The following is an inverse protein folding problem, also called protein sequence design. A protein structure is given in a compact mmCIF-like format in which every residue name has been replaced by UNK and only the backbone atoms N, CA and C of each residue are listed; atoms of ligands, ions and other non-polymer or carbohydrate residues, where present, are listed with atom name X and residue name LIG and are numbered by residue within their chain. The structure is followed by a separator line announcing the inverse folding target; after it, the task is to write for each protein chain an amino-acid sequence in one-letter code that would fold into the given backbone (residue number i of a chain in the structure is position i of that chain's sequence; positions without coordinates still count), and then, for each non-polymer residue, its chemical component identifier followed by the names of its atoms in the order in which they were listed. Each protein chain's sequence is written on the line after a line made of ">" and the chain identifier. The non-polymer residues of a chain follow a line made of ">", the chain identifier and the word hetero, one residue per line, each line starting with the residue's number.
data_IF_788181347051
#
_entry.id   IF_788181347051
#
_cell.length_a   1.000
_cell.length_b   1.000
_cell.length_c   1.000
_cell.angle_alpha   90.00
_cell.angle_beta   90.00
_cell.angle_gamma   90.00
#
_symmetry.space_group_name_H-M   'P 1'
#
loop_
_entity.id
_entity.type
_entity.pdbx_description
1 polymer ?
#
# COMPACT_ATOMS: atom_id res chain seq x y z
N UNK A 1 36.66 -27.67 50.17
CA UNK A 1 35.66 -27.00 49.38
C UNK A 1 34.22 -27.48 48.69
N UNK A 2 33.53 -27.39 49.33
CA UNK A 2 32.34 -28.38 48.58
C UNK A 2 31.65 -27.46 47.86
N UNK A 3 31.85 -28.08 46.26
CA UNK A 3 31.08 -27.23 45.32
C UNK A 3 29.36 -27.49 45.54
N UNK A 4 28.94 -26.16 45.42
CA UNK A 4 27.35 -26.44 45.74
C UNK A 4 27.04 -26.86 44.14
N UNK A 5 26.15 -27.71 44.37
CA UNK A 5 25.80 -28.52 42.97
C UNK A 5 24.49 -27.32 42.36
N UNK A 6 24.02 -26.32 42.37
CA UNK A 6 23.38 -25.21 42.27
C UNK A 6 22.90 -25.54 40.10
N UNK A 7 23.66 -26.14 39.67
CA UNK A 7 23.59 -25.73 38.25
C UNK A 7 23.54 -27.25 37.24
N UNK A 8 22.97 -28.27 38.42
CA UNK A 8 22.36 -29.77 37.62
C UNK A 8 21.20 -29.84 37.36
N UNK A 9 20.04 -28.80 37.98
CA UNK A 9 18.75 -29.24 37.70
C UNK A 9 18.48 -28.25 36.91
N UNK A 10 18.58 -27.51 35.86
CA UNK A 10 17.78 -26.80 34.79
C UNK A 10 16.55 -27.66 34.40
N UNK A 11 15.46 -28.34 34.75
CA UNK A 11 14.96 -29.16 34.67
C UNK A 11 14.22 -28.82 33.34
N UNK A 12 14.76 -29.86 32.20
CA UNK A 12 14.14 -29.97 31.07
C UNK A 12 12.72 -29.40 30.60
N UNK A 13 12.44 -28.10 30.37
CA UNK A 13 11.18 -27.51 30.21
C UNK A 13 10.92 -27.30 28.93
N UNK A 14 9.76 -27.74 28.18
CA UNK A 14 9.40 -27.36 26.66
C UNK A 14 9.17 -25.34 27.16
N UNK A 15 8.93 -24.62 26.33
CA UNK A 15 8.80 -23.31 26.43
C UNK A 15 7.68 -23.15 24.85
N UNK A 16 6.49 -22.81 25.62
CA UNK A 16 5.23 -22.70 24.72
C UNK A 16 5.32 -21.33 24.01
N UNK A 17 4.90 -21.40 22.84
CA UNK A 17 5.11 -19.88 21.89
C UNK A 17 3.60 -19.58 21.36
N UNK A 18 3.33 -18.27 21.77
CA UNK A 18 2.21 -18.15 20.90
C UNK A 18 2.49 -17.05 20.02
N UNK A 19 2.26 -16.89 18.45
CA UNK A 19 2.50 -15.72 18.08
C UNK A 19 1.51 -15.46 16.98
N UNK A 20 0.39 -14.36 16.86
CA UNK A 20 -0.37 -13.84 15.71
C UNK A 20 0.52 -13.15 14.88
N UNK A 21 -0.06 -13.87 13.15
CA UNK A 21 0.89 -13.26 12.38
C UNK A 21 -0.28 -13.48 10.43
N UNK A 22 0.46 -12.65 9.69
CA UNK A 22 -0.16 -12.71 8.74
C UNK A 22 0.21 -13.66 7.58
N UNK A 23 -0.25 -15.13 7.20
CA UNK A 23 0.62 -15.29 6.11
C UNK A 23 -0.03 -15.32 4.78
N UNK A 24 0.39 -15.01 3.61
CA UNK A 24 -0.11 -14.70 2.14
C UNK A 24 -1.70 -14.50 2.05
N UNK A 25 -1.34 -13.37 3.15
CA UNK A 25 -2.99 -12.27 3.62
C UNK A 25 -3.82 -13.20 4.27
N UNK A 26 -3.57 -14.04 4.95
CA UNK A 26 -4.59 -14.85 6.04
C UNK A 26 -4.17 -14.88 7.42
N UNK A 27 -4.86 -14.13 8.06
CA UNK A 27 -4.59 -13.86 9.57
C UNK A 27 -4.47 -15.34 10.64
N UNK A 28 -3.52 -15.60 11.16
CA UNK A 28 -3.60 -16.92 11.73
C UNK A 28 -2.40 -16.53 13.02
N UNK A 29 -2.61 -17.98 13.98
CA UNK A 29 -2.21 -17.92 15.32
C UNK A 29 -1.28 -18.85 14.76
N UNK A 30 0.48 -18.66 15.31
CA UNK A 30 1.46 -19.86 15.41
C UNK A 30 1.09 -20.26 16.34
N UNK A 31 0.99 -21.07 17.35
CA UNK A 31 1.25 -22.34 18.46
C UNK A 31 2.27 -23.00 18.57
N UNK A 32 3.10 -23.43 19.36
CA UNK A 32 4.17 -24.55 19.66
C UNK A 32 4.88 -24.49 20.80
N UNK A 33 5.59 -25.94 21.31
CA UNK A 33 6.94 -25.49 21.98
C UNK A 33 8.30 -26.06 21.75
N UNK A 34 9.10 -25.45 22.21
CA UNK A 34 10.36 -25.44 21.67
C UNK A 34 11.32 -26.56 23.01
N UNK A 35 11.85 -28.00 22.73
CA UNK A 35 12.59 -28.13 23.72
C UNK A 35 14.36 -27.74 23.88
N UNK A 36 14.42 -26.75 24.91
CA UNK A 36 15.44 -25.96 25.06
C UNK A 36 16.67 -26.57 25.22
N UNK A 37 17.21 -27.83 25.36
CA UNK A 37 18.12 -28.44 25.63
C UNK A 37 18.75 -29.26 23.85
N UNK A 38 17.26 -29.80 23.12
CA UNK A 38 17.31 -30.49 21.50
C UNK A 38 17.23 -29.60 20.82
N UNK A 39 17.03 -27.98 21.00
CA UNK A 39 16.25 -27.34 20.60
C UNK A 39 15.19 -27.67 18.89
N UNK A 40 14.51 -28.63 19.09
CA UNK A 40 13.62 -29.01 18.89
C UNK A 40 12.16 -29.04 19.35
N UNK A 41 11.11 -28.95 18.57
CA UNK A 41 9.93 -29.08 18.50
C UNK A 41 8.62 -29.20 17.66
N UNK A 42 7.62 -28.70 17.83
CA UNK A 42 6.25 -28.87 17.22
C UNK A 42 5.37 -27.50 17.73
N UNK A 43 4.87 -27.35 16.36
CA UNK A 43 3.84 -26.30 16.47
C UNK A 43 2.81 -26.36 14.99
N UNK A 44 1.34 -25.88 15.13
CA UNK A 44 0.28 -25.52 14.33
C UNK A 44 0.16 -24.16 13.96
N UNK A 45 -0.61 -24.22 13.20
CA UNK A 45 -1.25 -22.89 12.72
C UNK A 45 -3.30 -23.08 12.82
N UNK A 46 -3.47 -22.36 13.83
CA UNK A 46 -5.33 -21.61 14.08
C UNK A 46 -5.67 -20.47 12.91
N UNK A 47 -6.76 -20.76 12.71
CA UNK A 47 -7.22 -19.33 11.38
C UNK A 47 -7.41 -18.39 12.82
N UNK A 48 -7.27 -17.09 12.48
CA UNK A 48 -7.60 -15.80 13.56
C UNK A 48 -8.58 -15.53 12.81
N UNK A 49 -10.12 -15.68 12.97
CA UNK A 49 -11.53 -15.05 13.03
C UNK A 49 -11.97 -13.98 13.04
N UNK A 50 -10.99 -12.91 13.99
CA UNK A 50 -11.42 -11.91 14.56
C UNK A 50 -10.74 -10.65 14.00
N UNK A 51 -9.12 -10.99 13.74
CA UNK A 51 -8.27 -10.69 13.43
C UNK A 51 -8.24 -10.61 11.61
N UNK A 52 -9.05 -11.79 10.65
CA UNK A 52 -8.82 -11.54 9.74
C UNK A 52 -10.55 -10.33 9.38
N UNK A 53 -11.44 -10.53 10.39
CA UNK A 53 -12.19 -9.29 9.89
C UNK A 53 -11.62 -8.12 10.22
N UNK A 54 -11.15 -7.78 10.97
CA UNK A 54 -10.34 -6.27 11.67
C UNK A 54 -9.88 -5.91 9.94
N UNK A 55 -8.84 -7.12 9.32
CA UNK A 55 -7.73 -7.03 8.55
C UNK A 55 -8.54 -6.57 7.29
N UNK A 56 -9.46 -7.74 7.36
CA UNK A 56 -10.48 -7.00 5.69
C UNK A 56 -11.22 -5.64 5.57
N UNK A 57 -11.72 -5.53 6.66
CA UNK A 57 -11.96 -4.13 6.44
C UNK A 57 -10.88 -2.66 6.60
N UNK A 58 -9.82 -3.07 6.84
CA UNK A 58 -8.90 -2.21 6.87
C UNK A 58 -8.52 -2.19 5.07
N UNK A 59 -8.84 -3.43 4.72
CA UNK A 59 -8.03 -3.83 3.49
C UNK A 59 -8.92 -3.14 2.44
N UNK A 60 -10.51 -3.32 3.01
CA UNK A 60 -11.47 -2.90 1.71
C UNK A 60 -11.45 -0.95 1.55
N UNK A 61 -11.03 -0.18 3.54
CA UNK A 61 -11.34 1.22 3.40
C UNK A 61 -9.99 1.73 2.71
N UNK A 62 -8.83 0.73 2.78
CA UNK A 62 -7.61 1.33 1.86
C UNK A 62 -7.97 1.03 0.59
N UNK A 63 -8.79 0.20 -0.32
CA UNK A 63 -8.70 -0.38 -1.55
C UNK A 63 -9.91 1.14 -2.22
N UNK A 64 -10.83 1.13 -1.42
CA UNK A 64 -12.19 2.34 -1.21
C UNK A 64 -11.49 3.77 -1.39
N UNK A 65 -10.70 3.59 -0.79
CA UNK A 65 -9.40 5.59 -0.44
C UNK A 65 -8.88 5.52 -1.74
N UNK A 66 -8.31 4.36 -1.85
CA UNK A 66 -7.28 4.15 -3.46
C UNK A 66 -8.59 4.75 -5.05
N UNK A 67 -9.15 3.72 -5.16
CA UNK A 67 -10.17 3.61 -5.83
C UNK A 67 -10.84 5.75 -6.29
N UNK A 68 -11.16 5.86 -4.46
CA UNK A 68 -11.90 7.10 -4.94
C UNK A 68 -11.09 8.38 -5.37
N UNK A 69 -9.31 7.91 -5.02
CA UNK A 69 -8.27 9.40 -5.48
C UNK A 69 -7.91 8.95 -6.38
N UNK A 70 -7.78 7.90 -7.08
CA UNK A 70 -7.86 7.62 -8.53
C UNK A 70 -8.88 8.01 -9.37
N UNK A 71 -10.40 8.04 -9.17
CA UNK A 71 -11.33 8.57 -9.53
C UNK A 71 -11.40 10.17 -9.72
N UNK A 72 -11.08 10.70 -8.29
CA UNK A 72 -10.81 12.39 -8.07
C UNK A 72 -9.85 12.66 -9.23
N UNK A 73 -8.95 12.20 -9.56
CA UNK A 73 -7.63 12.60 -10.42
C UNK A 73 -8.52 12.49 -12.08
N UNK A 74 -8.95 11.23 -12.35
CA UNK A 74 -9.41 11.05 -13.29
C UNK A 74 -10.55 12.34 -13.60
N UNK A 75 -11.63 12.84 -12.76
CA UNK A 75 -12.34 13.65 -12.92
C UNK A 75 -11.62 14.85 -13.21
N UNK A 76 -10.80 15.17 -12.25
CA UNK A 76 -10.02 16.62 -12.23
C UNK A 76 -8.76 16.86 -13.78
N UNK A 77 -8.77 15.63 -14.20
CA UNK A 77 -8.15 15.74 -15.83
C UNK A 77 -8.97 15.67 -16.61
N UNK A 78 -10.07 15.07 -16.43
CA UNK A 78 -11.31 15.39 -17.44
C UNK A 78 -11.81 17.16 -17.66
N UNK A 79 -11.84 17.86 -16.10
CA UNK A 79 -12.45 18.96 -16.23
C UNK A 79 -11.42 19.81 -16.41
N UNK A 80 -10.36 19.85 -16.22
CA UNK A 80 -9.15 20.72 -16.47
C UNK A 80 -9.29 20.76 -18.44
N UNK A 81 -9.12 19.36 -18.98
CA UNK A 81 -9.72 19.82 -20.48
C UNK A 81 -10.88 20.25 -21.04
N UNK A 82 -11.89 20.29 -20.60
CA UNK A 82 -13.03 20.62 -20.68
C UNK A 82 -13.16 21.98 -20.98
N UNK A 83 -12.09 22.52 -19.47
CA UNK A 83 -12.11 24.39 -19.27
C UNK A 83 -11.42 24.84 -20.95
N UNK A 84 -10.22 24.11 -20.82
CA UNK A 84 -9.63 24.50 -22.15
C UNK A 84 -9.91 24.78 -23.51
N UNK A 85 -11.03 23.78 -23.71
CA UNK A 85 -11.67 23.06 -24.95
C UNK A 85 -12.83 24.85 -24.63
N UNK A 86 -13.14 24.97 -23.66
CA UNK A 86 -14.19 26.14 -23.88
C UNK A 86 -13.73 27.24 -23.76
N UNK A 87 -12.72 27.67 -23.15
CA UNK A 87 -11.50 28.52 -23.16
C UNK A 87 -11.69 29.30 -25.04
N UNK A 88 -10.91 27.69 -25.62
CA UNK A 88 -10.67 27.94 -27.25
C UNK A 88 -11.85 28.18 -27.56
N UNK A 89 -12.97 27.39 -27.51
CA UNK A 89 -14.34 28.38 -27.87
C UNK A 89 -14.24 29.36 -28.25
N UNK A 90 -14.46 30.45 -26.60
CA UNK A 90 -14.75 31.77 -26.31
C UNK A 90 -13.65 32.69 -27.36
N UNK A 91 -12.28 31.81 -27.69
CA UNK A 91 -12.21 33.25 -28.30
C UNK A 91 -12.46 33.47 -29.82
N UNK A 92 -13.29 33.93 -30.62
CA UNK A 92 -13.26 34.05 -31.79
C UNK A 92 -11.98 35.26 -32.19
N UNK A 93 -11.27 34.36 -32.81
CA UNK A 93 -10.00 34.84 -33.33
C UNK A 93 -10.51 36.65 -33.80
N UNK A 94 -9.89 37.59 -33.16
CA UNK A 94 -9.34 39.18 -34.32
C UNK A 94 -8.80 38.84 -35.13
N UNK A 95 -9.11 38.86 -36.41
CA UNK A 95 -8.64 38.72 -37.43
C UNK A 95 -6.81 39.03 -38.23
N UNK A 96 -6.70 37.69 -38.48
CA UNK A 96 -5.11 38.32 -39.07
C UNK A 96 -5.20 39.14 -40.12
N UNK A 97 -4.69 40.09 -39.92
CA UNK A 97 -4.59 41.21 -40.76
C UNK A 97 -3.56 41.88 -40.14
N UNK A 98 -2.09 41.33 -40.31
CA UNK A 98 -0.43 42.34 -40.53
C UNK A 98 0.29 41.51 -40.52
N UNK A 99 0.21 41.32 -41.86
CA UNK A 99 1.48 40.44 -42.40
C UNK A 99 1.15 40.50 -43.92
N UNK A 100 1.40 41.98 -44.69
CA UNK A 100 1.67 42.02 -46.26
C UNK A 100 2.17 43.67 -46.41
N UNK A 101 2.81 44.29 -46.14
CA UNK A 101 3.00 45.18 -46.17
C UNK A 101 4.82 45.87 -46.63
N UNK A 102 5.80 45.01 -47.30
CA UNK A 102 6.90 44.90 -47.02
C UNK A 102 7.57 44.25 -48.75
N UNK A 103 6.74 44.20 -49.72
CA UNK A 103 7.44 43.56 -51.03
C UNK A 103 6.63 44.51 -52.23
N UNK A 104 7.22 45.85 -51.89
CA UNK A 104 6.51 46.38 -53.38
C UNK A 104 7.31 47.84 -53.68
N UNK A 105 8.93 47.74 -53.39
CA UNK A 105 9.67 48.72 -54.04
C UNK A 105 10.89 48.05 -54.97
N UNK A 106 10.11 47.66 -56.12
CA UNK A 106 10.75 48.26 -57.56
C UNK A 106 12.07 47.95 -57.77
N UNK A 107 12.47 47.04 -58.74
CA UNK A 107 13.10 47.28 -59.32
C UNK A 107 13.22 48.61 -60.02
N UNK A 108 13.82 49.58 -59.81
CA UNK A 108 14.34 50.81 -61.30
C UNK A 108 15.88 51.20 -60.72
#
# INVERSE_FOLDING_TARGET
>A
MKLLPSLRHMQHKPVYLKAPMILNGVCVIWRGWIDLQRLDGMGYLEYDDERAQHEDALAQAAFEEARRRTRDFEDRDRSHREDLESRRQQDPSPGSNMANADVEHKMR
#
